data_IF_319975090154
#
_entry.id   IF_319975090154
#
_cell.length_a   1.000
_cell.length_b   1.000
_cell.length_c   1.000
_cell.angle_alpha   90.00
_cell.angle_beta   90.00
_cell.angle_gamma   90.00
#
_symmetry.space_group_name_H-M   'P 1'
#
loop_
_entity.id
_entity.type
_entity.pdbx_description
1 polymer ?
#
# COMPACT_ATOMS: atom_id res chain seq x y z
N UNK A 1 1.34 3.23 3.82
CA UNK A 1 2.21 3.63 3.89
C UNK A 1 2.93 2.57 3.07
N UNK A 2 4.16 2.08 2.18
CA UNK A 2 4.29 0.84 1.77
C UNK A 2 5.82 0.17 2.47
N UNK A 3 5.74 -0.77 2.72
CA UNK A 3 6.93 -1.85 3.13
C UNK A 3 7.00 -3.05 2.32
N UNK A 4 8.64 -3.09 1.99
CA UNK A 4 9.04 -4.39 1.50
C UNK A 4 9.20 -5.62 2.50
N UNK A 5 8.93 -6.57 2.17
CA UNK A 5 9.30 -7.98 2.78
C UNK A 5 9.16 -9.69 1.75
N UNK A 6 9.89 -10.04 1.89
CA UNK A 6 10.34 -11.16 1.18
C UNK A 6 10.86 -11.13 -0.57
N UNK A 7 11.05 -9.62 -0.90
CA UNK A 7 11.35 -8.96 -1.76
C UNK A 7 10.03 -8.42 -2.67
N UNK A 8 9.11 -8.28 -1.75
CA UNK A 8 7.55 -8.05 -2.39
C UNK A 8 6.86 -6.45 -1.99
N UNK A 9 6.50 -5.60 -2.47
CA UNK A 9 6.07 -4.42 -1.42
C UNK A 9 4.87 -4.41 -0.90
N UNK A 10 4.07 -4.00 -0.18
CA UNK A 10 2.77 -4.17 0.57
C UNK A 10 2.83 -2.67 1.00
N UNK A 11 1.46 -2.36 0.87
CA UNK A 11 0.38 -1.36 1.25
C UNK A 11 0.02 -1.37 2.42
N UNK A 12 0.73 -0.98 3.48
CA UNK A 12 -0.25 -0.81 4.50
C UNK A 12 -0.83 0.59 5.50
N UNK A 13 -1.68 0.57 6.72
CA UNK A 13 -2.37 1.48 6.99
C UNK A 13 -1.04 2.42 8.13
N UNK A 14 -1.91 3.57 7.98
CA UNK A 14 -1.04 4.28 8.62
C UNK A 14 0.06 3.81 10.22
N UNK A 15 -0.78 3.00 10.67
CA UNK A 15 -0.01 2.86 11.60
C UNK A 15 0.87 1.28 11.16
N UNK A 16 0.91 0.72 10.39
CA UNK A 16 1.83 0.14 10.35
C UNK A 16 1.43 -1.58 10.11
N UNK A 17 0.41 -1.59 10.85
CA UNK A 17 -0.09 -2.90 11.48
C UNK A 17 -1.16 -3.87 10.58
N UNK A 18 -1.76 -3.32 9.90
CA UNK A 18 -2.71 -3.41 8.87
C UNK A 18 -2.01 -3.50 7.31
N UNK A 19 -2.54 -4.85 7.03
CA UNK A 19 -1.84 -4.64 5.42
C UNK A 19 -3.36 -4.53 4.66
N UNK A 20 -3.39 -3.51 3.79
CA UNK A 20 -4.21 -3.15 3.06
C UNK A 20 -4.00 -3.76 1.43
N UNK A 21 -2.99 -4.14 1.21
CA UNK A 21 -2.93 -5.01 0.01
C UNK A 21 -2.73 -6.31 -0.50
N UNK A 22 -2.05 -6.82 -1.63
CA UNK A 22 -1.39 -8.03 -1.45
C UNK A 22 0.24 -7.24 -1.67
N UNK A 23 1.42 -8.31 -2.19
CA UNK A 23 2.03 -7.92 -2.44
C UNK A 23 2.75 -7.61 -4.00
N UNK A 24 3.23 -6.81 -4.24
CA UNK A 24 3.86 -6.51 -5.51
C UNK A 24 5.60 -6.48 -5.80
N UNK A 25 5.53 -7.02 -7.32
CA UNK A 25 7.14 -7.25 -7.08
C UNK A 25 7.31 -5.85 -7.29
N UNK A 26 6.76 -4.84 -7.79
CA UNK A 26 6.95 -3.31 -8.46
C UNK A 26 6.90 -2.46 -7.33
N UNK A 27 7.87 -1.09 -6.30
CA UNK A 27 7.35 0.00 -5.72
C UNK A 27 6.03 0.73 -6.14
N UNK A 28 6.10 1.10 -7.73
CA UNK A 28 5.25 1.87 -8.80
C UNK A 28 3.67 1.06 -8.16
N UNK A 29 3.88 -0.15 -8.02
CA UNK A 29 2.53 -0.98 -8.24
C UNK A 29 1.69 -0.79 -6.48
N UNK A 30 2.71 -0.87 -5.35
CA UNK A 30 2.27 -0.54 -4.42
C UNK A 30 2.06 1.05 -4.08
N UNK A 31 2.45 1.69 -4.94
CA UNK A 31 2.09 3.37 -4.93
C UNK A 31 0.73 3.59 -5.45
N UNK A 32 0.76 3.40 -6.53
CA UNK A 32 -0.48 3.36 -7.85
C UNK A 32 -1.74 2.80 -6.19
N UNK A 33 -1.70 1.64 -5.78
CA UNK A 33 -2.53 1.28 -5.00
C UNK A 33 -2.45 2.31 -3.78
N UNK A 34 -1.89 2.19 -3.14
CA UNK A 34 -1.76 3.72 -2.21
C UNK A 34 -2.53 4.89 -2.22
N UNK A 35 -1.98 5.69 -3.63
CA UNK A 35 -2.65 6.58 -3.92
C UNK A 35 -4.27 6.49 -4.18
N UNK A 36 -4.73 5.17 -5.16
CA UNK A 36 -6.06 4.98 -4.61
C UNK A 36 -6.94 4.44 -3.26
N UNK A 37 -6.11 4.25 -2.23
CA UNK A 37 -6.69 4.24 -0.83
C UNK A 37 -6.84 6.02 -0.16
N UNK A 38 -5.93 6.42 -0.32
CA UNK A 38 -6.21 8.18 -0.34
C UNK A 38 -7.20 8.64 -0.79
N UNK A 39 -7.00 8.39 -2.31
CA UNK A 39 -8.18 9.04 -2.96
C UNK A 39 -9.80 9.05 -2.08
N UNK A 40 -10.28 7.18 -1.91
CA UNK A 40 -11.07 6.93 -2.11
C UNK A 40 -11.42 7.16 -0.17
N UNK A 41 -10.31 7.80 0.62
CA UNK A 41 -10.32 8.05 2.27
C UNK A 41 -10.73 9.40 2.47
N UNK A 42 -10.14 10.41 1.23
CA UNK A 42 -10.99 11.45 1.28
C UNK A 42 -12.29 11.75 0.52
N UNK A 43 -12.66 11.04 -0.35
CA UNK A 43 -14.28 11.07 -0.79
C UNK A 43 -15.13 10.92 -0.36
N UNK A 44 -15.13 10.86 1.10
CA UNK A 44 -15.94 9.56 2.08
C UNK A 44 -15.89 11.14 3.03
#
# INVERSE_FOLDING_TARGET
MIKKRAGLYYVYNHTGKKKLSKGYRKKEDALKRLRQIEYFKHLK
#
